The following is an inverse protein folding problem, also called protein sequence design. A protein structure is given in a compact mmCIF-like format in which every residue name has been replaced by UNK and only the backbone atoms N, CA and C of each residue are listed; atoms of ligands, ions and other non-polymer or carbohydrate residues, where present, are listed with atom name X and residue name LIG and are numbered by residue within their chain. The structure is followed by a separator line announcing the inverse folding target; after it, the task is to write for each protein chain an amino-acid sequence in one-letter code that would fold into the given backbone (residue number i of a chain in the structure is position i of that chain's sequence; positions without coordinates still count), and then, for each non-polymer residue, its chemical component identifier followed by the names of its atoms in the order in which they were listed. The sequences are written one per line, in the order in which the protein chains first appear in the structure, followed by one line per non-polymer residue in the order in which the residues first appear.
data_IF_230806169600
#
_entry.id   IF_230806169600
#
_cell.length_a   1.000
_cell.length_b   1.000
_cell.length_c   1.000
_cell.angle_alpha   90.00
_cell.angle_beta   90.00
_cell.angle_gamma   90.00
#
_symmetry.space_group_name_H-M   'P 1'
#
loop_
_entity.id
_entity.type
_entity.pdbx_description
1 polymer ?
#
# COMPACT_ATOMS: atom_id res chain seq x y z
N UNK A 1 -1.20 5.74 -12.59
CA UNK A 1 -1.90 5.83 -11.21
C UNK A 1 -3.24 6.21 -11.70
N UNK A 2 -4.29 7.56 -12.26
CA UNK A 2 -5.26 7.29 -12.23
C UNK A 2 -6.59 6.65 -12.78
N UNK A 3 -5.94 5.98 -13.68
CA UNK A 3 -6.32 4.76 -14.26
C UNK A 3 -6.84 3.65 -13.56
N UNK A 4 -5.87 3.03 -12.64
CA UNK A 4 -5.93 2.63 -11.35
C UNK A 4 -7.47 2.77 -10.49
N UNK A 5 -7.04 4.18 -9.97
CA UNK A 5 -7.81 4.43 -9.10
C UNK A 5 -9.26 4.92 -9.73
N UNK A 6 -9.07 5.39 -10.84
CA UNK A 6 -10.69 4.97 -11.38
C UNK A 6 -11.22 3.37 -11.78
N UNK A 7 -10.49 2.87 -11.95
CA UNK A 7 -10.96 1.70 -12.09
C UNK A 7 -11.24 0.95 -10.89
N UNK A 8 -10.83 0.97 -9.54
CA UNK A 8 -11.24 0.53 -7.98
C UNK A 8 -12.10 1.62 -8.06
N UNK A 9 -12.25 2.55 -8.11
CA UNK A 9 -14.38 3.18 -7.33
C UNK A 9 -15.30 2.81 -8.91
N UNK A 10 -14.85 2.37 -10.30
CA UNK A 10 -16.36 1.48 -11.11
C UNK A 10 -16.52 0.19 -10.25
N UNK A 11 -15.71 -0.44 -9.52
CA UNK A 11 -15.77 -1.78 -9.67
C UNK A 11 -15.62 -1.70 -8.21
N UNK A 12 -16.15 -0.47 -7.48
CA UNK A 12 -16.45 -0.45 -6.05
C UNK A 12 -15.20 -1.31 -4.73
N UNK A 13 -14.00 -1.06 -5.54
CA UNK A 13 -13.11 -1.79 -4.49
C UNK A 13 -12.94 -3.17 -4.50
N UNK A 14 -13.68 -3.86 -5.25
CA UNK A 14 -13.87 -5.13 -5.49
C UNK A 14 -11.85 -5.61 -5.69
N UNK A 15 -11.81 -6.59 -5.34
CA UNK A 15 -10.45 -7.12 -5.45
C UNK A 15 -9.92 -7.86 -7.08
N UNK A 16 -10.98 -8.37 -7.20
CA UNK A 16 -10.91 -9.47 -8.15
C UNK A 16 -11.76 -8.76 -9.73
N UNK A 17 -12.05 -7.98 -9.46
CA UNK A 17 -12.93 -6.99 -10.17
C UNK A 17 -11.89 -5.74 -10.91
N UNK A 18 -11.30 -5.44 -10.01
CA UNK A 18 -10.25 -4.03 -9.85
C UNK A 18 -9.08 -5.05 -10.81
N UNK A 19 -8.35 -5.93 -10.46
CA UNK A 19 -7.41 -6.45 -10.85
C UNK A 19 -8.10 -7.06 -12.32
N UNK A 20 -8.99 -7.62 -12.76
CA UNK A 20 -9.27 -8.10 -14.06
C UNK A 20 -9.44 -6.76 -14.96
N UNK A 21 -10.65 -6.20 -14.95
CA UNK A 21 -10.88 -4.70 -15.45
C UNK A 21 -9.24 -3.76 -15.39
N UNK A 22 -8.36 -3.87 -14.59
CA UNK A 22 -6.85 -3.44 -15.27
C UNK A 22 -6.19 -3.88 -15.96
N UNK A 23 -6.24 -5.36 -16.03
CA UNK A 23 -5.83 -6.22 -17.17
C UNK A 23 -6.49 -6.46 -18.61
N UNK A 24 -7.97 -6.12 -18.36
CA UNK A 24 -8.33 -6.05 -19.82
C UNK A 24 -8.26 -4.35 -20.41
N UNK A 25 -7.74 -3.91 -19.64
CA UNK A 25 -7.67 -2.09 -20.77
C UNK A 25 -7.27 -1.84 -21.26
N UNK A 26 -5.85 -2.50 -21.68
CA UNK A 26 -5.04 -2.60 -22.81
C UNK A 26 -4.07 -3.40 -23.36
N UNK A 27 -3.32 -3.16 -24.11
CA UNK A 27 -1.97 -4.36 -24.42
C UNK A 27 -0.70 -4.44 -23.13
N UNK A 28 -0.54 -3.39 -22.55
CA UNK A 28 0.53 -3.30 -21.43
C UNK A 28 -0.03 -2.48 -20.23
N UNK A 29 -0.89 -3.07 -19.28
CA UNK A 29 -1.41 -3.19 -18.37
C UNK A 29 -1.08 -3.37 -17.12
N UNK A 30 0.13 -4.43 -17.28
CA UNK A 30 0.90 -5.03 -15.85
C UNK A 30 0.68 -3.78 -14.37
N UNK A 31 1.51 -2.75 -15.11
CA UNK A 31 1.53 -2.00 -14.14
C UNK A 31 0.41 -1.06 -13.52
N UNK A 32 -0.66 -1.26 -13.97
CA UNK A 32 -2.18 -0.75 -13.78
C UNK A 32 -2.63 -1.59 -13.25
N UNK A 33 -2.90 -3.36 -13.34
CA UNK A 33 -3.05 -4.37 -12.58
C UNK A 33 -2.36 -4.02 -11.16
N UNK A 34 -1.00 -4.15 -10.88
CA UNK A 34 -0.20 -4.42 -10.18
C UNK A 34 -0.83 -3.07 -9.31
N UNK A 35 -0.74 -1.83 -9.54
CA UNK A 35 -1.52 -1.11 -8.56
C UNK A 35 -2.56 -1.15 -8.14
N UNK A 36 -4.20 -1.35 -9.10
CA UNK A 36 -4.85 -1.67 -8.57
C UNK A 36 -4.64 -2.92 -7.78
N UNK A 37 -4.25 -4.07 -7.79
CA UNK A 37 -4.38 -5.59 -6.96
C UNK A 37 -3.60 -4.03 -5.28
N UNK A 38 -2.55 -3.72 -5.70
CA UNK A 38 -1.89 -3.61 -4.45
C UNK A 38 -2.85 -2.61 -3.48
N UNK A 39 -3.79 -1.50 -4.02
CA UNK A 39 -4.89 -0.79 -3.36
C UNK A 39 -6.34 -1.50 -2.89
N UNK A 40 -6.38 -2.41 -3.44
CA UNK A 40 -7.77 -3.16 -3.54
C UNK A 40 -7.18 -4.22 -2.77
N UNK A 41 -5.58 -5.01 -2.22
CA UNK A 41 -5.41 -5.86 -1.60
C UNK A 41 -5.24 -5.01 -0.31
N UNK A 42 -5.02 -3.78 -0.14
CA UNK A 42 -4.24 -3.16 0.80
C UNK A 42 -5.74 -2.94 1.77
N UNK A 43 -7.17 -2.73 1.03
CA UNK A 43 -8.71 -2.55 1.48
C UNK A 43 -8.94 -3.93 2.68
N UNK A 44 -8.68 -4.67 1.81
CA UNK A 44 -9.45 -6.03 1.87
C UNK A 44 -8.68 -7.05 2.62
N UNK A 45 -7.03 -7.03 2.17
CA UNK A 45 -6.25 -8.12 3.11
C UNK A 45 -6.39 -8.83 1.65
N UNK A 46 -5.53 -10.44 2.20
CA UNK A 46 -5.01 -10.97 1.35
C UNK A 46 -5.96 -11.81 1.21
N UNK A 47 -7.34 -12.33 2.48
CA UNK A 47 -8.33 -13.18 2.18
C UNK A 47 -9.41 -12.87 0.92
N UNK A 48 -9.19 -11.37 -0.03
CA UNK A 48 -10.03 -11.05 -1.08
C UNK A 48 -9.37 -11.97 -2.16
N UNK A 49 -8.17 -12.27 -2.11
CA UNK A 49 -7.20 -12.94 -3.54
C UNK A 49 -7.68 -14.55 -3.37
N UNK A 50 -8.36 -15.05 -4.68
CA UNK A 50 -8.72 -16.06 -4.82
C UNK A 50 -7.65 -17.51 -4.65
N UNK A 51 -7.73 -18.46 -3.93
CA UNK A 51 -6.16 -18.97 -3.80
C UNK A 51 -5.63 -19.55 -4.82
N UNK A 52 -6.66 -19.81 -5.68
CA UNK A 52 -5.93 -20.83 -7.02
C UNK A 52 -4.77 -19.80 -7.54
N UNK A 53 -5.34 -18.13 -7.39
CA UNK A 53 -4.09 -17.32 -7.94
C UNK A 53 -3.18 -17.37 -7.40
N UNK A 54 -3.14 -17.48 -5.99
CA UNK A 54 -1.79 -17.54 -4.68
C UNK A 54 -1.11 -18.88 -5.47
N UNK A 55 -1.64 -19.97 -5.24
CA UNK A 55 -1.14 -21.22 -5.50
C UNK A 55 -0.56 -21.14 -6.86
N UNK A 56 -0.65 -20.67 -8.03
CA UNK A 56 -0.19 -20.56 -9.13
C UNK A 56 1.34 -19.24 -9.63
N UNK A 57 0.79 -18.46 -8.94
CA UNK A 57 1.87 -17.29 -8.72
C UNK A 57 3.24 -17.93 -8.14
N UNK A 58 2.63 -18.70 -6.94
CA UNK A 58 3.77 -19.09 -6.11
C UNK A 58 4.27 -20.64 -6.62
N UNK A 59 3.64 -21.31 -7.49
CA UNK A 59 4.35 -22.35 -7.99
C UNK A 59 4.84 -21.97 -9.24
N UNK A 60 4.42 -20.42 -10.64
CA UNK A 60 5.32 -19.99 -11.28
C UNK A 60 6.57 -19.44 -10.75
N UNK A 61 6.93 -18.90 -9.45
CA UNK A 61 7.72 -18.25 -8.90
C UNK A 61 8.95 -19.05 -8.18
N UNK A 62 7.86 -20.43 -7.91
CA UNK A 62 8.85 -21.56 -7.32
C UNK A 62 9.27 -20.50 -5.40
N UNK A 63 8.15 -20.16 -5.27
CA UNK A 63 8.27 -18.74 -4.10
C UNK A 63 6.80 -18.85 -3.41
N UNK A 64 6.97 -19.12 -1.79
CA UNK A 64 5.69 -18.81 -1.19
C UNK A 64 5.72 -17.42 -0.97
N UNK A 65 4.99 -16.86 -1.14
CA UNK A 65 5.34 -15.15 -0.78
C UNK A 65 4.59 -14.80 0.39
N UNK A 66 3.52 -15.90 1.04
CA UNK A 66 3.01 -14.81 1.97
C UNK A 66 3.92 -14.86 3.07
N UNK A 67 5.03 -15.67 4.06
CA UNK A 67 5.78 -14.82 4.91
C UNK A 67 6.64 -13.77 4.24
N UNK A 68 6.86 -14.08 3.15
CA UNK A 68 7.67 -12.49 2.90
C UNK A 68 6.74 -11.06 2.90
N UNK A 69 5.72 -10.98 2.11
CA UNK A 69 4.26 -10.51 2.41
C UNK A 69 4.17 -9.92 3.67
N UNK A 70 4.36 -10.60 5.03
CA UNK A 70 3.73 -10.42 6.27
C UNK A 70 5.36 -9.67 6.38
N UNK A 71 6.41 -10.35 6.83
CA UNK A 71 7.69 -9.72 7.02
C UNK A 71 8.04 -8.09 6.54
N UNK A 72 7.90 -8.32 5.08
CA UNK A 72 7.51 -6.98 4.53
C UNK A 72 6.55 -5.87 5.68
N UNK A 73 5.33 -6.41 5.35
CA UNK A 73 4.58 -5.33 6.19
C UNK A 73 4.80 -5.05 7.81
N UNK A 74 5.93 -6.04 8.11
CA UNK A 74 6.30 -5.71 9.47
C UNK A 74 6.83 -4.97 9.94
N UNK A 75 8.08 -4.81 8.63
CA UNK A 75 9.47 -3.85 8.48
C UNK A 75 8.56 -2.57 8.42
N UNK A 76 7.80 -2.53 7.11
CA UNK A 76 7.42 -1.18 6.58
C UNK A 76 6.31 -0.60 7.59
N UNK A 77 5.39 -0.95 8.46
CA UNK A 77 5.10 -0.70 10.20
C UNK A 77 5.71 -0.32 11.20
N UNK A 78 6.96 -0.64 11.56
CA UNK A 78 8.14 -0.58 11.99
C UNK A 78 8.90 0.73 11.49
N UNK A 79 8.63 0.60 10.43
CA UNK A 79 10.19 2.14 9.79
C UNK A 79 8.80 3.62 9.83
N UNK A 80 7.81 3.00 9.46
CA UNK A 80 6.78 3.97 10.05
C UNK A 80 5.96 4.62 10.90
N UNK A 81 6.20 3.72 11.57
CA UNK A 81 6.17 4.07 13.59
C UNK A 81 7.60 4.80 13.86
N UNK A 82 8.66 4.62 13.41
CA UNK A 82 10.35 5.73 13.62
C UNK A 82 9.80 6.66 13.01
N UNK A 83 9.29 6.88 11.86
CA UNK A 83 9.18 8.10 11.32
C UNK A 83 8.26 9.21 11.90
N UNK A 84 6.62 8.37 12.19
CA UNK A 84 5.65 9.87 13.10
C UNK A 84 6.52 9.83 14.53
N UNK A 85 7.12 9.24 14.93
CA UNK A 85 7.85 9.42 16.40
C UNK A 85 9.02 10.26 16.21
N UNK A 86 9.54 10.68 15.15
CA UNK A 86 10.98 11.64 14.34
C UNK A 86 10.23 12.35 14.24
N UNK A 87 9.40 12.81 13.15
CA UNK A 87 8.53 14.13 12.85
C UNK A 87 7.43 14.34 14.12
N UNK A 88 7.18 13.88 15.14
CA UNK A 88 6.57 14.32 16.69
C UNK A 88 7.52 15.30 17.55
N UNK A 89 8.93 14.41 17.55
CA UNK A 89 10.38 15.13 18.11
C UNK A 89 10.54 16.30 17.50
N UNK A 90 10.83 16.37 16.04
CA UNK A 90 11.05 17.49 15.33
C UNK A 90 9.79 18.93 15.32
N UNK A 91 8.50 18.27 15.40
CA UNK A 91 7.12 19.39 15.29
C UNK A 91 7.68 19.97 16.99
N UNK A 92 7.63 19.21 17.98
CA UNK A 92 7.38 19.67 19.53
C UNK A 92 9.18 20.87 19.51
N UNK A 93 10.07 20.25 19.34
CA UNK A 93 11.48 21.06 19.15
C UNK A 93 11.18 22.49 18.29
N UNK A 94 10.52 22.52 17.28
CA UNK A 94 10.19 23.46 16.70
C UNK A 94 9.56 24.81 17.42
N UNK A 95 8.21 23.73 17.97
CA UNK A 95 7.23 25.09 18.64
C UNK A 95 8.39 25.23 20.07
N UNK A 96 8.99 24.56 21.00
CA UNK A 96 9.78 24.98 21.96
C UNK A 96 10.49 26.36 21.26
N UNK A 97 11.40 25.90 20.39
CA UNK A 97 12.40 27.22 19.46
C UNK A 97 11.04 28.57 19.97
N UNK A 98 10.22 28.30 19.15
CA UNK A 98 9.41 29.47 18.58
C UNK A 98 8.91 30.19 19.78
N UNK A 99 8.27 29.02 20.97
CA UNK A 99 8.06 30.32 22.39
C UNK A 99 9.07 30.96 23.32
N UNK A 100 10.15 30.07 22.76
CA UNK A 100 11.58 31.25 23.82
C UNK A 100 11.50 32.55 23.00
N UNK A 101 11.86 32.70 21.56
CA UNK A 101 11.64 33.82 20.90
C UNK A 101 11.21 35.21 21.25
N UNK A 102 9.80 34.82 21.84
CA UNK A 102 8.89 35.57 21.96
C UNK A 102 8.54 36.16 23.10
N UNK A 103 9.46 35.94 24.35
CA UNK A 103 9.26 36.87 25.32
C UNK A 103 9.89 37.93 25.14
N UNK A 104 8.86 39.20 25.36
CA UNK A 104 9.77 40.80 25.72
C UNK A 104 10.38 40.38 26.90
N UNK A 105 11.57 41.30 26.77
CA UNK A 105 12.32 42.06 28.30
C UNK A 105 11.38 42.77 29.18
#
# INVERSE_FOLDING_TARGET
MPIALGLLIVTGGDYEASVLAAANYGRDNDSIAGMAGAIAGALHGDGAIRPAWIERINAANRVDFDPLARDLAALADRLHRRRLTADEARHRLFTELGSQSTRPS
#
